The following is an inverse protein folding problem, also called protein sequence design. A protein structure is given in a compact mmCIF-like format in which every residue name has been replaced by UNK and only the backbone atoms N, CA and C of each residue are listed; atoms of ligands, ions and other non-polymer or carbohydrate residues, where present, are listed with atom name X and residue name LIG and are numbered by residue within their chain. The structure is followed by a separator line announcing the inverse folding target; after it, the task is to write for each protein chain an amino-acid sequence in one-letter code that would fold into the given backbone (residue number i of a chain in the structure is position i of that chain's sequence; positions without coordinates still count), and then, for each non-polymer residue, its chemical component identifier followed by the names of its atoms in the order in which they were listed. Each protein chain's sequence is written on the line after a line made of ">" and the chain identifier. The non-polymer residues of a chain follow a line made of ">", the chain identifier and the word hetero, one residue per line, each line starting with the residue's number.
data_IF_875287842579
#
_entry.id   IF_875287842579
#
_cell.length_a   1.000
_cell.length_b   1.000
_cell.length_c   1.000
_cell.angle_alpha   90.00
_cell.angle_beta   90.00
_cell.angle_gamma   90.00
#
_symmetry.space_group_name_H-M   'P 1'
#
loop_
_entity.id
_entity.type
_entity.pdbx_description
1 polymer ?
#
# COMPACT_ATOMS: atom_id res chain seq x y z
N UNK A 1 8.28 -5.64 10.16
CA UNK A 1 7.66 -6.67 9.55
C UNK A 1 6.54 -7.04 9.68
N UNK A 2 5.13 -7.73 9.31
CA UNK A 2 3.78 -7.84 9.44
C UNK A 2 3.99 -9.41 9.83
N UNK A 3 3.46 -9.48 11.08
CA UNK A 3 3.35 -10.75 11.86
C UNK A 3 1.65 -11.41 11.96
N UNK A 4 1.65 -12.68 12.17
CA UNK A 4 0.50 -13.41 12.20
C UNK A 4 -0.68 -12.96 13.09
N UNK A 5 0.45 -13.03 14.18
CA UNK A 5 -0.79 -12.20 15.11
C UNK A 5 -1.39 -10.79 15.30
N UNK A 6 -0.50 -10.12 14.11
CA UNK A 6 -0.97 -8.79 13.73
C UNK A 6 -1.91 -8.72 12.83
N UNK A 7 -1.98 -9.94 11.37
CA UNK A 7 -3.10 -10.03 10.40
C UNK A 7 -4.38 -10.31 11.72
N UNK A 8 -4.51 -11.66 12.49
CA UNK A 8 -5.21 -11.82 12.82
C UNK A 8 -5.99 -11.10 14.01
N UNK A 9 -5.12 -9.95 14.56
CA UNK A 9 -6.00 -8.77 15.30
C UNK A 9 -6.89 -7.96 13.92
N UNK A 10 -6.25 -7.60 13.12
CA UNK A 10 -6.95 -6.70 12.00
C UNK A 10 -8.07 -7.45 11.72
N UNK A 11 -8.10 -8.68 11.41
CA UNK A 11 -9.12 -9.39 10.88
C UNK A 11 -10.20 -9.37 11.89
N UNK A 12 -9.96 -9.38 13.23
CA UNK A 12 -11.04 -9.72 13.88
C UNK A 12 -11.92 -8.74 14.36
N UNK A 13 -11.23 -7.03 14.54
CA UNK A 13 -11.51 -6.05 14.92
C UNK A 13 -12.10 -5.44 13.16
N UNK A 14 -11.81 -5.81 12.29
CA UNK A 14 -12.31 -5.37 10.91
C UNK A 14 -12.80 -6.78 9.86
N UNK A 15 -14.00 -7.56 10.50
CA UNK A 15 -14.51 -8.43 10.16
C UNK A 15 -14.96 -8.70 8.25
N UNK A 16 -15.30 -7.27 8.08
CA UNK A 16 -15.77 -7.07 6.95
C UNK A 16 -15.04 -6.46 5.77
N UNK A 17 -13.95 -6.56 6.08
CA UNK A 17 -12.67 -5.85 4.89
C UNK A 17 -12.63 -7.49 4.35
N UNK A 18 -12.40 -7.05 3.36
CA UNK A 18 -11.38 -8.34 2.56
C UNK A 18 -10.44 -7.54 2.22
N UNK A 19 -9.27 -8.99 2.62
CA UNK A 19 -8.01 -8.56 2.87
C UNK A 19 -7.20 -9.38 1.98
N UNK A 20 -6.90 -9.28 0.87
CA UNK A 20 -6.04 -10.14 -0.26
C UNK A 20 -4.38 -9.15 0.11
N UNK A 21 -3.07 -10.58 0.59
CA UNK A 21 -1.88 -10.01 0.16
C UNK A 21 -1.15 -10.42 -0.88
N UNK A 22 -0.55 -9.95 -1.32
CA UNK A 22 0.38 -10.10 -2.56
C UNK A 22 2.48 -9.75 -2.37
N UNK A 23 3.04 -10.89 -2.28
CA UNK A 23 4.39 -10.31 -2.39
C UNK A 23 4.56 -9.70 -3.30
N UNK A 24 5.58 -8.39 -2.73
CA UNK A 24 6.70 -6.86 -3.41
C UNK A 24 7.52 -7.37 -4.63
N UNK A 25 7.87 -8.96 -4.37
CA UNK A 25 9.20 -9.48 -4.37
C UNK A 25 10.29 -8.38 -4.58
N UNK A 26 10.75 -7.83 -3.15
CA UNK A 26 11.37 -6.81 -3.25
C UNK A 26 11.96 -5.37 -4.05
N UNK A 27 10.30 -5.85 -5.27
CA UNK A 27 11.42 -4.18 -6.29
C UNK A 27 10.81 -2.70 -5.65
N UNK A 28 10.51 -2.76 -4.73
CA UNK A 28 9.99 -1.41 -3.99
C UNK A 28 9.91 -1.25 -2.78
N UNK A 29 10.86 -0.15 -2.88
CA UNK A 29 11.06 0.30 -1.13
C UNK A 29 10.00 1.17 -0.53
N UNK A 30 9.55 2.02 -0.85
CA UNK A 30 8.11 3.15 -0.77
C UNK A 30 7.56 2.21 -0.73
N UNK A 31 6.56 3.16 0.17
CA UNK A 31 4.88 2.51 0.38
C UNK A 31 4.43 3.67 -0.01
N UNK A 32 3.29 3.07 -0.78
CA UNK A 32 2.54 3.86 -1.86
C UNK A 32 0.59 3.41 -1.23
N UNK A 33 0.48 4.30 -1.48
CA UNK A 33 -1.72 4.25 -1.50
C UNK A 33 -2.35 4.46 -2.46
N UNK A 34 -3.02 3.62 -2.96
CA UNK A 34 -3.64 3.45 -4.18
C UNK A 34 -5.18 3.68 -3.31
N UNK A 35 -5.86 4.44 -4.09
CA UNK A 35 -7.30 4.78 -3.67
C UNK A 35 -8.05 4.43 -5.30
N UNK A 36 -9.09 3.60 -4.73
CA UNK A 36 -10.31 3.27 -5.63
C UNK A 36 -9.76 3.27 -7.11
N UNK A 37 -8.83 2.06 -7.04
CA UNK A 37 -8.18 1.11 -8.44
C UNK A 37 -8.56 1.15 -9.71
N UNK A 38 -8.52 1.42 -10.87
CA UNK A 38 -8.69 0.91 -11.72
C UNK A 38 -9.99 2.04 -11.83
N UNK A 39 -11.16 2.69 -11.06
CA UNK A 39 -11.75 3.97 -11.68
C UNK A 39 -11.31 5.07 -11.79
N UNK A 40 -12.27 5.89 -12.97
CA UNK A 40 -11.96 7.69 -13.02
C UNK A 40 -11.95 7.77 -11.58
N UNK A 41 -11.83 7.62 -10.38
CA UNK A 41 -11.57 8.38 -9.29
C UNK A 41 -10.20 8.19 -8.57
N UNK A 42 -9.32 7.01 -9.34
CA UNK A 42 -8.27 6.39 -8.70
C UNK A 42 -7.53 7.61 -8.45
N UNK A 43 -6.47 7.23 -7.34
CA UNK A 43 -5.84 8.47 -6.81
C UNK A 43 -4.32 7.84 -5.92
N UNK A 44 -3.34 8.22 -6.29
CA UNK A 44 -2.04 7.01 -5.81
C UNK A 44 -1.64 8.51 -4.72
N UNK A 45 -0.24 7.87 -3.79
CA UNK A 45 0.16 8.60 -2.44
C UNK A 45 1.19 8.26 -2.23
N UNK A 46 2.07 8.66 -2.23
CA UNK A 46 3.21 8.62 -1.48
C UNK A 46 3.57 8.68 0.05
N UNK A 47 3.62 7.79 1.05
CA UNK A 47 3.84 7.80 2.35
C UNK A 47 5.25 7.98 2.70
N UNK A 48 5.96 8.98 3.42
CA UNK A 48 6.96 9.37 3.72
C UNK A 48 7.29 8.82 4.45
N UNK A 49 8.33 8.61 5.38
CA UNK A 49 8.62 7.82 6.31
C UNK A 49 7.96 7.68 7.52
N UNK A 50 8.10 6.64 8.10
CA UNK A 50 6.64 6.77 9.39
C UNK A 50 7.21 7.40 10.41
N UNK A 51 6.44 7.49 11.43
CA UNK A 51 6.71 8.64 12.62
C UNK A 51 7.88 8.14 13.66
N UNK A 52 7.34 6.71 13.71
CA UNK A 52 8.61 6.17 14.61
C UNK A 52 10.36 6.61 13.75
N UNK A 53 10.37 6.01 12.54
CA UNK A 53 11.90 5.97 11.80
C UNK A 53 12.11 7.52 11.44
N UNK A 54 10.95 8.46 11.88
CA UNK A 54 11.37 9.89 11.12
C UNK A 54 11.75 10.58 12.35
N UNK A 55 12.07 9.73 13.72
CA UNK A 55 12.42 10.45 14.85
C UNK A 55 11.34 11.68 16.13
N UNK A 56 9.70 11.17 15.81
CA UNK A 56 8.89 11.69 16.22
C UNK A 56 8.77 13.17 15.37
N UNK A 57 9.57 12.87 13.73
CA UNK A 57 9.11 14.30 12.76
C UNK A 57 7.67 14.18 12.32
N UNK A 58 6.98 15.29 12.09
CA UNK A 58 5.73 15.24 11.22
C UNK A 58 6.34 14.44 9.90
N UNK A 59 5.58 13.16 9.25
CA UNK A 59 5.93 12.57 7.95
C UNK A 59 4.87 13.08 7.06
N UNK A 60 4.74 13.04 5.78
CA UNK A 60 3.38 13.76 5.02
C UNK A 60 2.88 11.76 4.29
N UNK A 61 1.70 12.17 3.45
CA UNK A 61 1.33 11.43 3.02
C UNK A 61 0.81 12.25 1.68
N UNK A 62 1.61 12.33 0.80
CA UNK A 62 1.56 13.24 -0.89
C UNK A 62 1.26 12.80 -1.26
N UNK A 63 0.11 13.34 -2.24
CA UNK A 63 -0.99 12.92 -3.66
C UNK A 63 -0.43 12.44 -4.56
N UNK A 64 0.45 11.95 -6.06
CA UNK A 64 0.91 11.88 -6.88
C UNK A 64 -0.13 12.41 -7.80
N UNK A 65 0.74 13.55 -8.10
CA UNK A 65 0.55 14.42 -9.47
C UNK A 65 -0.51 13.72 -10.51
N UNK A 66 -1.30 14.02 -11.21
CA UNK A 66 -2.23 13.40 -12.30
C UNK A 66 -1.18 12.94 -13.30
N UNK A 67 -0.44 14.33 -13.80
CA UNK A 67 0.55 13.76 -14.61
C UNK A 67 1.57 12.55 -14.69
N UNK A 68 1.54 11.68 -13.12
CA UNK A 68 2.45 10.84 -13.03
C UNK A 68 1.57 9.48 -13.36
N UNK A 69 -0.33 9.65 -12.91
CA UNK A 69 -0.67 8.28 -12.66
C UNK A 69 -0.44 7.51 -13.22
N UNK A 70 -0.80 7.10 -14.58
CA UNK A 70 -0.48 6.02 -15.27
C UNK A 70 0.51 5.02 -15.25
N UNK A 71 1.71 6.19 -14.79
CA UNK A 71 3.15 4.83 -14.76
C UNK A 71 3.04 4.35 -12.95
N UNK A 72 2.05 5.25 -11.78
CA UNK A 72 1.77 4.29 -10.93
C UNK A 72 0.57 3.27 -11.17
N UNK A 73 -0.10 3.72 -12.10
CA UNK A 73 -1.13 2.63 -12.19
C UNK A 73 -0.62 1.44 -12.95
N UNK A 74 0.35 1.22 -13.78
CA UNK A 74 1.21 0.46 -14.62
C UNK A 74 1.49 -0.38 -13.15
N UNK A 75 2.87 0.07 -12.60
CA UNK A 75 3.29 -0.34 -11.46
C UNK A 75 2.22 -1.21 -10.32
N UNK A 76 1.15 -0.42 -10.04
CA UNK A 76 -0.24 -0.87 -9.24
C UNK A 76 -0.50 -2.20 -9.67
N UNK A 77 -1.10 -2.06 -11.08
CA UNK A 77 -1.35 -3.50 -12.05
C UNK A 77 -0.40 -4.30 -11.92
N UNK A 78 0.82 -4.28 -12.39
CA UNK A 78 2.17 -5.19 -12.19
C UNK A 78 2.18 -5.92 -10.87
N UNK A 79 2.14 -5.15 -9.82
CA UNK A 79 2.15 -6.30 -8.61
C UNK A 79 1.01 -6.64 -8.28
N UNK A 80 -0.34 -6.20 -8.94
CA UNK A 80 -1.57 -7.59 -8.20
C UNK A 80 -1.87 -8.91 -9.03
N UNK A 81 -0.88 -9.06 -9.97
CA UNK A 81 -0.24 -10.14 -10.35
C UNK A 81 0.80 -10.88 -9.79
N UNK A 82 1.29 -10.60 -9.17
CA UNK A 82 2.17 -11.14 -8.20
C UNK A 82 1.68 -12.29 -7.19
N UNK A 83 2.46 -13.05 -6.96
CA UNK A 83 2.15 -14.48 -6.04
C UNK A 83 1.04 -14.40 -4.35
N UNK A 84 0.08 -14.57 -3.87
CA UNK A 84 -0.32 -14.07 -2.62
C UNK A 84 0.83 -14.23 -1.37
N UNK A 85 0.85 -13.78 -0.76
CA UNK A 85 1.30 -13.59 0.73
C UNK A 85 1.20 -14.91 1.23
N UNK A 86 1.93 -15.63 1.75
CA UNK A 86 1.49 -16.99 2.37
C UNK A 86 2.19 -16.57 3.68
N UNK A 87 1.36 -16.56 4.65
CA UNK A 87 1.60 -15.86 6.23
C UNK A 87 1.25 -17.35 7.47
#
# INVERSE_FOLDING_TARGET
>A
MLTKNILDDFRKDYPNIDLNLKVSDKKYHDRYIALDFGSENEAFYLCGASSKDAGNKISSITRIEESSKDMYHAMFEGMLNNKNLKI
#
